data_IF_928125883832
#
_entry.id   IF_928125883832
#
_cell.length_a   1.000
_cell.length_b   1.000
_cell.length_c   1.000
_cell.angle_alpha   90.00
_cell.angle_beta   90.00
_cell.angle_gamma   90.00
#
_symmetry.space_group_name_H-M   'P 1'
#
loop_
_entity.id
_entity.type
_entity.pdbx_description
1 polymer ?
#
# COMPACT_ATOMS: atom_id res chain seq x y z
N UNK A 1 -7.56 4.09 5.88
CA UNK A 1 -7.67 2.79 5.30
C UNK A 1 -7.76 3.10 3.66
N UNK A 2 -6.96 2.32 2.71
CA UNK A 2 -6.65 2.77 1.55
C UNK A 2 -7.37 1.55 0.56
N UNK A 3 -7.78 1.35 -0.65
CA UNK A 3 -7.93 0.59 -1.64
C UNK A 3 -6.16 0.11 -2.68
N UNK A 4 -5.95 -0.66 -2.58
CA UNK A 4 -4.74 -1.46 -3.02
C UNK A 4 -5.72 -2.37 -4.28
N UNK A 5 -4.44 -2.64 -5.01
CA UNK A 5 -4.64 -4.07 -5.78
C UNK A 5 -3.89 -5.07 -5.91
N UNK A 6 -3.95 -6.02 -5.56
CA UNK A 6 -2.93 -7.21 -5.60
C UNK A 6 -2.27 -7.60 -7.23
N UNK A 7 -1.36 -8.22 -7.60
CA UNK A 7 -1.09 -8.79 -8.58
C UNK A 7 -1.84 -8.98 -9.59
N UNK A 8 -2.70 -10.07 -8.66
CA UNK A 8 -3.95 -10.98 -9.78
C UNK A 8 -4.90 -10.68 -10.27
N UNK A 9 -4.99 -8.87 -9.64
CA UNK A 9 -5.98 -8.34 -10.03
C UNK A 9 -7.22 -7.99 -9.18
N UNK A 10 -7.15 -8.68 -7.47
CA UNK A 10 -7.94 -8.65 -6.63
C UNK A 10 -8.09 -7.30 -5.80
N UNK A 11 -8.76 -6.19 -5.86
CA UNK A 11 -8.86 -5.09 -4.65
C UNK A 11 -8.72 -5.91 -3.28
N UNK A 12 -8.15 -4.97 -2.31
CA UNK A 12 -8.76 -4.67 -1.21
C UNK A 12 -8.56 -3.70 -0.30
N UNK A 13 -8.96 -3.73 0.86
CA UNK A 13 -7.91 -2.46 1.80
C UNK A 13 -7.47 -3.13 2.44
N UNK A 14 -6.43 -1.66 3.08
CA UNK A 14 -5.14 -1.82 3.92
C UNK A 14 -5.51 -0.81 4.94
N UNK A 15 -5.00 -1.46 5.87
CA UNK A 15 -5.37 -0.01 7.11
C UNK A 15 -3.67 0.47 7.11
N UNK A 16 -3.29 1.60 6.65
CA UNK A 16 -2.54 2.60 6.42
C UNK A 16 -2.12 2.85 7.53
N UNK A 17 -2.24 3.02 8.46
CA UNK A 17 -1.39 3.48 9.77
C UNK A 17 -0.33 1.73 10.24
N UNK A 18 -0.91 0.68 9.55
CA UNK A 18 -0.22 -0.19 9.86
C UNK A 18 1.09 -0.43 8.97
N UNK A 19 0.75 0.44 8.28
CA UNK A 19 2.52 0.44 7.10
C UNK A 19 3.66 0.70 7.35
N UNK A 20 4.85 0.07 7.65
CA UNK A 20 5.80 0.30 7.49
C UNK A 20 6.91 1.22 6.60
N UNK A 21 6.91 0.61 5.59
CA UNK A 21 7.40 1.39 4.54
C UNK A 21 7.13 0.82 2.93
N UNK A 22 7.06 1.13 2.30
CA UNK A 22 6.92 1.02 0.47
C UNK A 22 7.86 0.84 -0.10
N UNK A 23 7.70 -0.27 -0.91
CA UNK A 23 9.54 -0.30 -1.74
C UNK A 23 8.83 -0.23 -3.06
N UNK A 24 9.35 0.39 -4.41
CA UNK A 24 9.14 -0.24 -5.56
C UNK A 24 10.64 -0.97 -6.49
N UNK A 25 10.67 -1.64 -6.14
CA UNK A 25 12.21 -2.19 -6.90
C UNK A 25 12.18 -3.88 -7.03
N UNK A 26 11.71 -4.73 -7.81
CA UNK A 26 10.76 -4.21 -9.37
C UNK A 26 9.28 -4.17 -9.08
N UNK A 27 8.80 -3.97 -8.03
CA UNK A 27 7.28 -4.36 -8.26
C UNK A 27 7.19 -3.70 -6.55
N UNK A 28 6.11 -3.37 -6.39
CA UNK A 28 5.14 -2.33 -5.31
C UNK A 28 5.23 -3.10 -4.02
N UNK A 29 5.90 -2.93 -3.26
CA UNK A 29 5.99 -4.29 -1.99
C UNK A 29 5.75 -3.44 -0.89
N UNK A 30 4.34 -3.34 -0.04
CA UNK A 30 4.03 -3.31 1.28
C UNK A 30 4.31 -3.74 2.57
N UNK A 31 4.90 -3.07 3.40
CA UNK A 31 5.43 -4.00 4.46
C UNK A 31 4.90 -3.29 5.60
N UNK A 32 4.03 -4.15 6.57
CA UNK A 32 3.49 -3.92 7.76
C UNK A 32 3.68 -4.25 8.78
N UNK A 33 3.83 -3.41 9.85
CA UNK A 33 4.72 -3.50 11.48
C UNK A 33 4.37 -4.40 11.78
N UNK A 34 3.90 -5.15 11.41
CA UNK A 34 3.37 -6.93 11.91
C UNK A 34 4.85 -7.93 11.03
N UNK A 35 5.42 -7.32 10.04
CA UNK A 35 5.92 -7.95 9.29
C UNK A 35 5.83 -8.84 8.06
N UNK A 36 3.90 -8.26 8.03
CA UNK A 36 3.23 -9.11 6.82
C UNK A 36 4.03 -8.14 5.22
N UNK A 37 4.22 -9.01 4.12
CA UNK A 37 4.66 -8.05 3.10
C UNK A 37 3.07 -8.65 2.02
N UNK A 38 3.02 -7.46 1.18
CA UNK A 38 2.04 -7.58 0.24
C UNK A 38 2.49 -6.67 -1.21
N UNK A 39 2.56 -7.57 -2.32
CA UNK A 39 2.55 -6.92 -3.61
C UNK A 39 1.38 -6.26 -4.34
N UNK A 40 1.31 -4.97 -4.42
CA UNK A 40 0.47 -4.71 -5.05
C UNK A 40 0.80 -3.94 -6.41
N UNK A 41 -0.20 -3.25 -7.18
CA UNK A 41 0.10 -2.99 -8.60
C UNK A 41 0.09 -1.48 -8.82
N UNK A 42 -0.18 -0.73 -7.75
CA UNK A 42 -0.07 1.00 -7.12
C UNK A 42 1.17 0.85 -7.78
N UNK A 43 1.53 1.97 -7.64
CA UNK A 43 3.00 2.57 -7.42
C UNK A 43 2.90 3.32 -6.32
N UNK A 44 4.44 3.01 -5.78
CA UNK A 44 4.57 3.76 -4.74
C UNK A 44 3.87 5.22 -4.05
N UNK A 45 4.40 6.22 -5.52
CA UNK A 45 3.79 7.46 -5.26
C UNK A 45 2.18 7.52 -5.64
N UNK A 46 1.40 6.46 -6.34
CA UNK A 46 0.30 6.29 -6.15
C UNK A 46 -0.39 6.03 -4.35
N UNK A 47 0.36 5.27 -3.73
CA UNK A 47 0.45 4.80 -2.74
C UNK A 47 0.07 6.26 -1.75
N UNK A 48 1.29 7.03 -2.06
CA UNK A 48 1.54 7.93 -0.80
C UNK A 48 0.54 8.88 -1.01
N UNK A 49 0.46 9.00 -2.32
CA UNK A 49 -0.92 9.92 -2.52
C UNK A 49 -2.36 9.47 -1.72
N UNK A 50 -2.49 8.23 -1.88
CA UNK A 50 -3.73 7.99 -1.30
C UNK A 50 -3.75 7.98 0.19
N UNK A 51 -2.56 7.88 1.21
CA UNK A 51 -2.13 7.86 2.07
C UNK A 51 -2.45 9.62 2.68
N UNK A 52 -2.11 10.09 2.28
CA UNK A 52 -1.96 11.52 2.04
C UNK A 52 -3.58 12.56 2.16
N UNK A 53 -4.58 11.82 1.33
CA UNK A 53 -5.83 12.51 1.14
C UNK A 53 -6.34 11.38 2.34
N UNK A 54 -5.91 10.41 3.08
CA UNK A 54 -6.73 9.59 4.30
C UNK A 54 -6.56 10.47 5.53
N UNK A 55 -5.10 10.98 5.67
CA UNK A 55 -4.53 11.79 6.71
C UNK A 55 -5.12 13.27 6.96
N UNK A 56 -4.96 13.52 5.78
CA UNK A 56 -5.79 15.07 5.86
C UNK A 56 -6.92 15.73 6.37
N UNK A 57 -7.29 14.76 6.76
CA UNK A 57 -8.89 15.20 7.65
C UNK A 57 -8.37 16.52 8.87
#
# INVERSE_FOLDING_TARGET
MINVTRLNGKKFVINCELIEFIEETPDTVITFTTGTKVIVRESADELVKEIKKYKKE
#
